data_IF_677058058838
#
_entry.id   IF_677058058838
#
_cell.length_a   1.000
_cell.length_b   1.000
_cell.length_c   1.000
_cell.angle_alpha   90.00
_cell.angle_beta   90.00
_cell.angle_gamma   90.00
#
_symmetry.space_group_name_H-M   'P 1'
#
loop_
_entity.id
_entity.type
_entity.pdbx_description
1 polymer ?
#
# COMPACT_ATOMS: atom_id res chain seq x y z
N UNK A 1 -0.03 9.31 -21.35
CA UNK A 1 -0.70 8.30 -20.52
C UNK A 1 -1.85 9.67 -20.16
N UNK A 2 -3.02 9.54 -19.93
CA UNK A 2 -3.85 10.50 -19.27
C UNK A 2 -2.91 11.29 -18.19
N UNK A 3 -2.86 10.85 -17.09
CA UNK A 3 -1.96 11.23 -15.55
C UNK A 3 -1.16 11.72 -16.01
N UNK A 4 -0.05 11.28 -17.25
CA UNK A 4 0.95 12.37 -17.58
C UNK A 4 0.71 13.59 -17.56
N UNK A 5 -0.47 13.72 -18.98
CA UNK A 5 -0.90 14.72 -19.23
C UNK A 5 -1.41 15.93 -18.35
N UNK A 6 -1.92 15.19 -17.22
CA UNK A 6 -3.10 15.88 -16.29
C UNK A 6 -1.62 16.19 -15.23
N UNK A 7 -0.03 15.25 -15.30
CA UNK A 7 0.09 15.95 -14.30
C UNK A 7 1.36 17.49 -14.95
N UNK A 8 1.44 17.08 -16.29
CA UNK A 8 1.90 18.27 -17.24
C UNK A 8 1.26 20.14 -17.51
N UNK A 9 0.10 19.23 -17.64
CA UNK A 9 -1.21 20.89 -17.61
C UNK A 9 -1.34 21.06 -16.75
N UNK A 10 -1.87 20.56 -15.63
CA UNK A 10 -3.08 20.57 -14.77
C UNK A 10 -2.16 20.69 -13.31
N UNK A 11 -1.54 19.98 -12.57
CA UNK A 11 -1.38 19.40 -11.55
C UNK A 11 0.18 19.54 -11.21
N UNK A 12 0.34 20.49 -10.23
CA UNK A 12 1.86 20.50 -9.75
C UNK A 12 2.27 19.70 -8.30
N UNK A 13 2.19 18.99 -8.34
CA UNK A 13 2.55 18.11 -6.96
C UNK A 13 3.44 17.10 -7.19
N UNK A 14 4.28 16.63 -6.35
CA UNK A 14 5.17 15.39 -6.30
C UNK A 14 5.10 14.57 -6.34
N UNK A 15 5.41 13.44 -7.11
CA UNK A 15 4.96 11.96 -7.53
C UNK A 15 6.13 11.26 -7.34
N UNK A 16 5.96 10.14 -6.28
CA UNK A 16 6.68 8.61 -7.16
C UNK A 16 6.58 7.49 -8.07
N UNK A 17 6.86 7.76 -8.89
CA UNK A 17 6.55 6.48 -10.29
C UNK A 17 6.87 5.49 -9.93
N UNK A 18 6.21 4.66 -9.00
CA UNK A 18 6.62 2.59 -8.98
C UNK A 18 6.50 2.46 -10.19
N UNK A 19 7.83 1.67 -10.11
CA UNK A 19 8.15 0.81 -12.14
C UNK A 19 9.01 -0.58 -11.14
N UNK A 20 8.96 -1.51 -12.13
CA UNK A 20 9.20 -3.01 -11.59
C UNK A 20 10.15 -3.31 -10.70
N UNK A 21 11.03 -2.64 -11.11
CA UNK A 21 12.77 -2.63 -10.65
C UNK A 21 12.96 -1.46 -10.30
N UNK A 22 12.13 -0.12 -10.37
CA UNK A 22 12.89 1.40 -10.21
C UNK A 22 11.87 2.31 -9.31
N UNK A 23 11.72 3.15 -8.67
CA UNK A 23 11.38 4.36 -8.06
C UNK A 23 11.80 5.76 -8.40
N UNK A 24 11.05 6.05 -9.28
CA UNK A 24 11.48 7.89 -9.71
C UNK A 24 10.75 8.83 -9.13
N UNK A 25 11.04 9.71 -8.89
CA UNK A 25 10.44 11.37 -8.74
C UNK A 25 10.30 12.23 -9.72
N UNK A 26 9.72 13.25 -9.72
CA UNK A 26 9.34 14.03 -10.67
C UNK A 26 10.20 15.59 -9.87
N UNK A 27 10.03 15.76 -8.80
CA UNK A 27 10.92 16.56 -8.02
C UNK A 27 10.59 16.50 -6.53
N UNK A 28 11.42 17.13 -5.89
CA UNK A 28 10.98 17.41 -4.42
C UNK A 28 10.58 18.67 -3.86
N UNK A 29 10.04 18.87 -2.61
CA UNK A 29 9.52 19.98 -2.08
C UNK A 29 10.13 19.71 -0.12
N UNK A 30 9.63 20.97 0.29
CA UNK A 30 9.55 20.76 1.73
C UNK A 30 8.64 19.50 2.50
N UNK A 31 7.49 19.67 2.23
CA UNK A 31 7.03 18.31 2.21
C UNK A 31 6.92 17.20 2.03
N UNK A 32 7.63 16.32 0.96
CA UNK A 32 7.56 15.47 0.79
C UNK A 32 9.62 15.17 1.41
N UNK A 33 10.62 16.11 1.99
CA UNK A 33 11.61 15.93 1.83
C UNK A 33 11.26 16.10 4.04
N UNK A 34 10.25 16.42 4.58
CA UNK A 34 9.61 16.07 5.68
C UNK A 34 9.23 14.39 6.20
N UNK A 35 8.39 14.02 4.67
CA UNK A 35 7.73 13.17 4.33
C UNK A 35 8.67 11.56 4.55
N UNK A 36 10.09 11.67 3.63
CA UNK A 36 11.04 10.53 3.76
C UNK A 36 11.96 10.91 5.14
N UNK A 37 12.18 11.50 5.66
CA UNK A 37 13.02 11.63 6.88
C UNK A 37 11.86 10.78 8.15
N UNK A 38 10.38 11.23 8.21
CA UNK A 38 9.52 10.40 9.27
C UNK A 38 9.31 9.16 8.72
N UNK A 39 9.38 8.94 8.23
CA UNK A 39 9.27 7.40 7.21
C UNK A 39 10.29 7.03 7.17
N UNK A 40 11.56 7.22 7.31
CA UNK A 40 13.15 6.58 7.51
C UNK A 40 13.36 5.94 5.88
N UNK A 41 12.35 6.93 4.95
CA UNK A 41 12.68 6.18 3.57
C UNK A 41 13.62 6.71 2.27
N UNK A 42 14.59 5.72 1.63
CA UNK A 42 15.40 7.14 0.91
C UNK A 42 15.20 7.67 -0.37
N UNK A 43 14.83 8.72 -0.40
CA UNK A 43 15.11 9.54 -1.60
C UNK A 43 14.67 8.99 -3.07
N UNK A 44 14.11 8.81 -3.83
CA UNK A 44 14.24 8.19 -5.33
C UNK A 44 15.14 9.53 -5.83
N UNK A 45 15.80 8.90 -6.56
CA UNK A 45 16.52 9.27 -8.13
C UNK A 45 15.25 10.43 -8.96
N UNK A 46 15.45 11.56 -9.30
CA UNK A 46 14.78 12.64 -9.40
C UNK A 46 15.14 12.76 -11.31
N UNK A 47 14.29 12.54 -12.09
CA UNK A 47 13.86 12.54 -13.43
C UNK A 47 13.04 13.50 -13.87
N UNK A 48 13.45 13.90 -15.31
CA UNK A 48 11.85 14.99 -15.62
C UNK A 48 10.77 14.07 -16.08
N UNK A 49 9.40 14.44 -15.39
CA UNK A 49 7.71 13.98 -15.82
C UNK A 49 7.64 13.15 -16.56
N UNK A 50 8.28 13.10 -18.13
CA UNK A 50 8.26 12.39 -19.36
C UNK A 50 9.27 11.53 -19.46
N UNK A 51 10.66 11.56 -18.72
CA UNK A 51 11.06 10.09 -18.38
C UNK A 51 10.92 9.29 -17.25
N UNK A 52 10.71 10.03 -15.78
CA UNK A 52 9.48 9.31 -15.08
C UNK A 52 8.62 8.62 -14.86
N UNK A 53 7.79 9.22 -16.11
CA UNK A 53 6.36 8.34 -16.67
C UNK A 53 6.56 7.32 -17.95
N UNK A 54 7.65 6.94 -18.20
CA UNK A 54 7.95 6.14 -19.33
C UNK A 54 8.12 4.67 -18.85
N UNK A 55 7.65 3.73 -19.77
CA UNK A 55 7.15 2.48 -19.15
C UNK A 55 6.16 1.96 -18.64
N UNK A 56 5.92 0.88 -17.90
CA UNK A 56 4.59 0.69 -16.92
C UNK A 56 5.18 0.86 -15.57
N UNK A 57 3.80 1.83 -15.21
CA UNK A 57 3.58 2.05 -13.85
C UNK A 57 2.87 1.39 -12.98
N UNK A 58 2.91 0.53 -12.04
CA UNK A 58 2.21 -0.12 -11.33
C UNK A 58 1.74 0.84 -9.86
N UNK A 59 2.18 1.70 -9.34
CA UNK A 59 1.37 2.55 -8.53
C UNK A 59 2.06 4.38 -9.00
N UNK A 60 1.20 4.95 -8.38
CA UNK A 60 2.11 6.71 -7.68
C UNK A 60 2.11 6.66 -6.59
N UNK A 61 2.69 7.20 -5.80
CA UNK A 61 2.62 7.38 -4.69
C UNK A 61 2.80 9.45 -4.46
N UNK A 62 1.31 9.94 -4.52
CA UNK A 62 1.22 10.97 -4.60
C UNK A 62 0.83 12.06 -3.83
N UNK A 63 1.49 13.49 -3.17
CA UNK A 63 2.14 13.99 -2.27
C UNK A 63 1.30 15.56 -2.57
N UNK A 64 0.04 14.85 -2.37
CA UNK A 64 -1.68 15.73 -2.62
C UNK A 64 -2.22 16.09 -1.17
N UNK A 65 -2.78 16.88 -0.99
CA UNK A 65 -4.17 17.47 -0.04
C UNK A 65 -5.23 16.53 0.30
N UNK A 66 -6.09 15.79 0.71
CA UNK A 66 -6.75 15.69 0.59
C UNK A 66 -8.21 16.49 -0.22
N UNK A 67 -7.79 17.91 -0.66
CA UNK A 67 -8.45 18.65 -1.35
C UNK A 67 -8.31 18.38 -2.58
N UNK A 68 -7.09 18.31 -2.98
CA UNK A 68 -6.45 18.04 -4.37
C UNK A 68 -6.91 16.33 -4.67
N UNK A 69 -7.06 15.39 -3.85
CA UNK A 69 -7.19 14.66 -4.16
C UNK A 69 -8.73 14.07 -4.76
N UNK A 70 -9.88 15.15 -3.80
CA UNK A 70 -11.23 15.21 -4.63
C UNK A 70 -11.51 15.55 -5.51
N UNK A 71 -10.39 16.83 -6.03
CA UNK A 71 -10.49 17.42 -6.79
C UNK A 71 -9.92 16.79 -8.57
N UNK A 72 -8.94 15.86 -8.16
CA UNK A 72 -8.39 14.80 -8.97
C UNK A 72 -8.42 13.67 -9.31
N UNK A 73 -9.32 13.01 -8.44
CA UNK A 73 -9.38 11.74 -9.00
C UNK A 73 -10.56 11.55 -9.54
N UNK A 74 -11.26 12.57 -9.76
CA UNK A 74 -12.37 12.04 -10.68
C UNK A 74 -11.97 12.05 -12.22
N UNK A 75 -10.65 13.38 -12.41
CA UNK A 75 -9.69 12.81 -13.99
C UNK A 75 -9.42 11.34 -13.85
N UNK A 76 -9.30 10.70 -13.16
CA UNK A 76 -8.57 9.73 -13.29
C UNK A 76 -9.30 8.44 -13.28
N UNK A 77 -10.54 8.45 -14.12
CA UNK A 77 -11.39 7.27 -13.72
C UNK A 77 -11.07 5.77 -14.02
N UNK A 78 -10.03 5.15 -14.00
CA UNK A 78 -9.70 3.94 -14.29
C UNK A 78 -8.81 4.07 -12.76
N UNK A 79 -8.21 4.86 -11.89
CA UNK A 79 -7.84 4.75 -10.88
C UNK A 79 -8.29 4.72 -9.80
N UNK A 80 -7.63 4.36 -8.63
CA UNK A 80 -8.59 5.00 -7.55
C UNK A 80 -6.79 4.98 -6.61
N UNK A 81 -7.32 5.67 -5.67
CA UNK A 81 -6.66 6.11 -4.43
C UNK A 81 -6.73 5.71 -3.13
N UNK A 82 -5.38 5.46 -2.12
CA UNK A 82 -5.85 4.75 -0.70
C UNK A 82 -4.78 5.33 0.26
N UNK A 83 -5.00 5.49 1.11
CA UNK A 83 -4.54 6.88 1.84
C UNK A 83 -4.35 5.86 3.44
N UNK A 84 -3.10 6.31 3.89
CA UNK A 84 -2.76 5.39 5.06
C UNK A 84 -2.59 6.08 6.02
N UNK A 85 -1.50 7.50 5.36
CA UNK A 85 -0.67 8.45 6.29
C UNK A 85 -1.24 9.48 5.72
N UNK A 86 -1.55 10.75 6.27
CA UNK A 86 -1.63 11.94 5.63
C UNK A 86 -1.04 12.81 5.20
N UNK A 87 0.55 12.05 4.64
CA UNK A 87 1.75 12.82 3.96
C UNK A 87 1.50 12.70 2.32
N UNK A 88 0.38 11.58 1.83
CA UNK A 88 0.53 11.28 0.82
C UNK A 88 -0.60 10.21 0.43
N UNK A 89 -1.16 9.73 -0.99
CA UNK A 89 -2.01 9.07 -1.39
C UNK A 89 -1.30 7.98 -2.21
N UNK A 90 -1.68 6.71 -2.43
CA UNK A 90 -1.16 6.00 -3.06
C UNK A 90 -2.73 5.73 -4.34
N UNK A 91 -1.98 6.08 -5.51
CA UNK A 91 -2.75 6.17 -6.54
C UNK A 91 -2.50 4.63 -7.57
N UNK A 92 -3.36 3.89 -7.55
CA UNK A 92 -3.17 2.52 -8.06
C UNK A 92 -4.67 2.28 -9.22
N UNK A 93 -4.30 1.30 -10.12
CA UNK A 93 -5.33 0.66 -11.72
C UNK A 93 -6.69 0.46 -10.35
N UNK A 94 -7.73 0.68 -10.94
CA UNK A 94 -9.23 0.52 -10.28
C UNK A 94 -8.96 -0.96 -10.25
N UNK A 95 -9.69 -1.55 -9.49
CA UNK A 95 -9.64 -2.88 -8.71
C UNK A 95 -8.41 -3.63 -8.65
N UNK A 96 -7.50 -2.67 -8.60
CA UNK A 96 -6.59 -3.78 -7.65
C UNK A 96 -6.32 -2.88 -6.39
N UNK A 97 -6.27 -4.20 -5.56
CA UNK A 97 -5.79 -3.91 -4.01
C UNK A 97 -5.19 -5.06 -3.27
N UNK A 98 -4.75 -5.59 -1.85
CA UNK A 98 -4.04 -6.77 -1.57
C UNK A 98 -4.73 -7.65 -1.74
N UNK A 99 -6.56 -7.36 -1.32
CA UNK A 99 -7.32 -8.96 -1.79
C UNK A 99 -7.25 -9.69 -3.14
N UNK A 100 -6.61 -8.59 -3.78
CA UNK A 100 -7.42 -9.16 -5.99
C UNK A 100 -5.39 -9.79 -5.64
N UNK A 101 -3.97 -9.00 -5.31
CA UNK A 101 -3.15 -9.62 -5.29
C UNK A 101 -2.83 -11.19 -4.67
N UNK A 102 -3.77 -11.15 -3.21
CA UNK A 102 -3.68 -12.35 -2.79
C UNK A 102 -4.45 -13.52 -3.63
N UNK A 103 -5.26 -13.48 -4.19
CA UNK A 103 -6.40 -13.93 -4.88
C UNK A 103 -5.46 -14.21 -6.42
N UNK A 104 -4.86 -13.56 -6.90
CA UNK A 104 -3.83 -14.00 -7.81
C UNK A 104 -2.75 -15.08 -7.36
N UNK A 105 -2.24 -14.89 -6.49
CA UNK A 105 -1.18 -15.88 -5.63
C UNK A 105 -1.74 -17.08 -5.32
N UNK A 106 -2.79 -17.36 -4.52
CA UNK A 106 -3.32 -18.46 -4.57
C UNK A 106 -3.61 -19.29 -6.06
N UNK A 107 -4.47 -18.57 -7.08
CA UNK A 107 -4.89 -18.96 -8.42
C UNK A 107 -3.08 -19.65 -9.09
N UNK A 108 -2.15 -18.75 -8.79
CA UNK A 108 -1.33 -19.03 -9.81
C UNK A 108 -0.09 -20.71 -9.00
N UNK A 109 -0.49 -21.06 -7.29
CA UNK A 109 -0.03 -21.82 -6.90
C UNK A 109 -1.11 -23.11 -6.67
N UNK A 110 -1.84 -22.80 -6.80
CA UNK A 110 -2.81 -23.55 -6.69
C UNK A 110 -4.22 -23.54 -5.38
N UNK A 111 -3.39 -23.23 -4.54
CA UNK A 111 -4.01 -23.21 -2.93
C UNK A 111 -5.26 -23.20 -3.00
N UNK A 112 -6.05 -23.36 -1.59
CA UNK A 112 -7.53 -22.61 -1.66
C UNK A 112 -7.23 -21.61 -0.90
N UNK A 113 -8.61 -20.89 -0.55
CA UNK A 113 -8.50 -20.22 0.38
C UNK A 113 -8.34 -19.90 1.98
N UNK A 114 -8.85 -21.29 2.33
CA UNK A 114 -8.42 -22.22 3.43
C UNK A 114 -7.27 -21.83 4.26
N UNK A 115 -6.23 -22.13 2.91
CA UNK A 115 -4.87 -22.26 3.23
C UNK A 115 -4.19 -21.28 3.66
N UNK A 116 -5.02 -20.13 3.66
CA UNK A 116 -4.17 -19.00 3.58
C UNK A 116 -4.52 -18.07 4.77
N UNK A 117 -3.19 -17.61 5.19
CA UNK A 117 -3.60 -16.66 6.79
C UNK A 117 -2.68 -15.06 6.18
N UNK A 118 -3.30 -14.03 6.51
CA UNK A 118 -3.55 -12.68 5.91
C UNK A 118 -3.22 -12.03 7.83
N UNK A 119 -2.07 -11.29 7.34
CA UNK A 119 -1.40 -10.12 8.15
C UNK A 119 -1.86 -8.74 8.02
N UNK A 120 -2.35 -7.82 8.63
CA UNK A 120 -2.99 -6.46 8.36
C UNK A 120 -2.50 -5.25 9.60
N UNK A 121 -2.45 -4.19 9.22
CA UNK A 121 -2.15 -3.27 10.21
C UNK A 121 -3.16 -1.75 9.79
N UNK A 122 -3.14 -1.73 8.41
CA UNK A 122 -3.58 -0.57 7.61
C UNK A 122 -5.34 -0.58 7.47
N UNK A 123 -5.65 0.39 7.31
CA UNK A 123 -6.98 0.32 6.19
C UNK A 123 -7.05 -0.48 4.91
N UNK A 124 -6.08 -0.86 4.13
CA UNK A 124 -6.06 -0.73 3.15
C UNK A 124 -5.77 -2.47 3.09
N UNK A 125 -5.76 -2.86 4.53
CA UNK A 125 -5.47 -4.09 4.69
C UNK A 125 -7.38 -4.89 4.46
N UNK A 126 -8.21 -4.30 5.12
CA UNK A 126 -9.42 -4.85 5.59
C UNK A 126 -9.90 -5.96 4.49
N UNK A 127 -9.73 -5.54 3.15
CA UNK A 127 -10.62 -6.30 2.17
C UNK A 127 -9.51 -7.70 2.35
N UNK A 128 -8.30 -7.75 2.48
CA UNK A 128 -7.38 -8.75 2.18
C UNK A 128 -7.55 -9.63 3.50
N UNK A 129 -8.12 -9.40 4.35
CA UNK A 129 -8.30 -9.78 5.96
C UNK A 129 -9.67 -10.54 6.24
N UNK A 130 -10.55 -9.55 5.53
CA UNK A 130 -11.93 -10.05 4.94
C UNK A 130 -11.72 -11.67 3.47
N UNK A 131 -10.75 -11.56 3.14
CA UNK A 131 -11.06 -12.34 2.04
C UNK A 131 -10.00 -13.76 2.85
N UNK A 132 -8.91 -13.45 3.34
CA UNK A 132 -8.22 -14.74 4.19
C UNK A 132 -8.59 -15.96 4.38
N UNK A 133 -8.32 -17.07 4.94
CA UNK A 133 -9.19 -18.24 5.38
C UNK A 133 -8.69 -17.97 6.97
N UNK A 134 -7.81 -17.67 7.16
CA UNK A 134 -7.70 -17.03 8.80
C UNK A 134 -7.17 -15.65 8.74
N UNK A 135 -7.54 -14.47 9.46
CA UNK A 135 -7.11 -13.36 9.09
C UNK A 135 -6.53 -12.34 10.74
N UNK A 136 -5.43 -12.04 10.67
CA UNK A 136 -4.44 -11.40 11.96
C UNK A 136 -4.53 -9.90 11.80
N UNK A 137 -4.98 -8.99 12.59
CA UNK A 137 -4.89 -8.09 12.76
C UNK A 137 -4.07 -7.86 13.81
N UNK A 138 -2.93 -6.84 13.41
CA UNK A 138 -1.52 -6.71 14.49
C UNK A 138 -2.38 -5.84 15.34
N UNK A 139 -1.57 -5.33 16.38
CA UNK A 139 -2.09 -4.88 17.51
C UNK A 139 -2.24 -3.61 17.47
N UNK A 140 -1.31 -2.77 16.80
CA UNK A 140 -1.05 -1.38 16.33
C UNK A 140 -1.98 -0.75 15.62
N UNK A 141 -2.67 -1.73 15.24
CA UNK A 141 -3.69 -1.83 13.98
C UNK A 141 -5.20 -0.75 14.84
N UNK A 142 -5.63 -0.10 13.69
CA UNK A 142 -6.69 0.57 14.47
C UNK A 142 -7.75 -0.37 14.74
N UNK A 143 -8.69 0.58 15.00
CA UNK A 143 -10.40 -0.49 15.71
C UNK A 143 -11.11 -1.12 14.34
N UNK A 144 -11.30 -0.14 13.46
CA UNK A 144 -11.85 -0.87 12.07
C UNK A 144 -11.13 -2.19 11.52
N UNK A 145 -9.87 -1.99 11.57
CA UNK A 145 -8.72 -3.27 10.84
C UNK A 145 -9.18 -4.37 12.18
N UNK A 146 -8.97 -4.23 13.32
CA UNK A 146 -9.23 -5.18 14.02
C UNK A 146 -10.32 -5.68 14.01
N UNK A 147 -11.65 -5.27 13.99
CA UNK A 147 -13.10 -5.45 13.67
C UNK A 147 -12.81 -6.54 12.60
N UNK A 148 -12.11 -6.31 11.54
CA UNK A 148 -12.24 -7.34 10.64
C UNK A 148 -11.45 -8.45 10.43
N UNK A 149 -10.86 -8.19 11.06
CA UNK A 149 -10.16 -9.84 11.89
C UNK A 149 -10.42 -10.68 12.67
N UNK A 150 -10.02 -12.44 12.27
CA UNK A 150 -10.45 -13.39 13.27
C UNK A 150 -9.84 -13.08 14.20
N UNK A 151 -8.68 -12.91 14.63
CA UNK A 151 -7.86 -12.71 15.55
C UNK A 151 -6.89 -11.26 16.03
N UNK A 152 -6.80 -11.08 17.00
CA UNK A 152 -6.01 -9.49 17.16
C UNK A 152 -4.93 -9.70 18.21
N UNK A 153 -3.57 -10.11 17.44
CA UNK A 153 -1.95 -10.30 17.98
C UNK A 153 -1.68 -9.23 18.45
N UNK A 154 -0.37 -9.18 18.98
CA UNK A 154 0.32 -8.30 20.05
C UNK A 154 0.63 -7.00 18.68
N UNK A 155 1.51 -6.12 19.00
CA UNK A 155 1.72 -4.91 18.38
C UNK A 155 2.91 -5.42 17.66
N UNK A 156 3.29 -5.17 15.61
CA UNK A 156 4.75 -5.18 15.51
C UNK A 156 6.13 -5.21 16.36
N UNK A 157 6.09 -4.07 17.35
CA UNK A 157 6.87 -4.36 18.21
C UNK A 157 7.18 -5.31 19.31
N UNK A 158 6.50 -5.57 19.84
CA UNK A 158 6.00 -7.11 20.74
C UNK A 158 5.90 -8.66 20.03
N UNK A 159 6.47 -8.78 18.60
CA UNK A 159 6.62 -9.84 17.99
C UNK A 159 5.40 -10.45 17.77
N UNK A 160 4.19 -9.69 17.19
CA UNK A 160 2.93 -9.97 17.20
C UNK A 160 3.04 -11.34 15.98
N UNK A 161 3.29 -11.36 15.24
CA UNK A 161 3.44 -12.07 14.14
C UNK A 161 3.53 -13.48 14.31
N UNK A 162 4.87 -13.66 15.18
CA UNK A 162 5.62 -14.46 15.77
C UNK A 162 4.05 -15.52 16.64
N UNK A 163 3.53 -14.20 17.70
CA UNK A 163 2.89 -14.94 18.50
C UNK A 163 1.85 -15.56 18.07
N UNK A 164 1.10 -15.10 16.96
CA UNK A 164 -0.30 -15.09 16.10
C UNK A 164 -0.11 -16.66 15.39
N UNK A 165 1.36 -16.86 14.43
CA UNK A 165 1.83 -18.36 14.01
C UNK A 165 2.16 -19.05 15.14
N UNK A 166 2.56 -18.84 16.86
CA UNK A 166 2.38 -19.68 17.43
C UNK A 166 0.73 -20.06 18.35
N UNK A 167 0.10 -18.99 18.58
CA UNK A 167 -1.09 -19.38 18.61
C UNK A 167 -1.83 -20.15 17.98
N UNK A 168 -1.89 -20.33 16.53
CA UNK A 168 -2.22 -20.95 15.37
C UNK A 168 -2.08 -22.11 15.42
N UNK A 169 -0.78 -22.55 16.24
CA UNK A 169 0.39 -24.04 15.87
C UNK A 169 1.12 -23.90 14.47
N UNK A 170 1.35 -23.09 13.83
CA UNK A 170 1.66 -22.79 12.42
C UNK A 170 3.41 -23.37 13.13
N UNK A 171 3.62 -22.75 13.64
CA UNK A 171 4.89 -22.81 14.02
C UNK A 171 5.18 -22.96 15.66
N UNK A 172 6.22 -23.91 16.24
CA UNK A 172 6.64 -24.42 17.43
C UNK A 172 6.65 -23.50 18.18
N UNK A 173 6.68 -23.86 19.60
CA UNK A 173 7.48 -22.87 20.50
C UNK A 173 9.22 -23.33 20.90
N UNK A 174 9.50 -24.15 20.30
CA UNK A 174 10.89 -24.61 20.56
C UNK A 174 11.94 -23.51 20.05
N UNK A 175 12.59 -22.52 20.56
CA UNK A 175 13.79 -22.11 19.86
C UNK A 175 14.77 -23.24 19.48
N UNK A 176 15.52 -22.57 18.06
CA UNK A 176 16.27 -23.30 17.82
C UNK A 176 17.45 -23.59 18.41
#
# INVERSE_FOLDING_TARGET
SMLVNYLQEKANFPCIFVHENALYMNYINEQTTKAFQLLNFPQPPILPLTEAAQGEIFQLIAFFTPSQEMEIMPQLPHCQSTRWTSLFSDIIPLGSNKQIGMQKIIEHYGFSREEVIAFGDGGNDIPMLQYAGISVAMGNAKDAVKQSADYVTASVDEDGIYKALTHLDIISTHPF
#
